data_IF_697656443749
#
_entry.id   IF_697656443749
#
_cell.length_a   1.000
_cell.length_b   1.000
_cell.length_c   1.000
_cell.angle_alpha   90.00
_cell.angle_beta   90.00
_cell.angle_gamma   90.00
#
_symmetry.space_group_name_H-M   'P 1'
#
loop_
_entity.id
_entity.type
_entity.pdbx_description
1 polymer ?
#
# COMPACT_ATOMS: atom_id res chain seq x y z
N UNK A 1 -34.28 -71.51 13.21
CA UNK A 1 -34.76 -69.90 13.28
C UNK A 1 -33.19 -69.26 13.37
N UNK A 2 -32.55 -68.68 12.02
CA UNK A 2 -31.34 -67.98 12.47
C UNK A 2 -31.73 -66.15 12.22
N UNK A 3 -31.37 -65.30 13.45
CA UNK A 3 -31.60 -63.85 13.63
C UNK A 3 -29.87 -63.83 12.65
N UNK A 4 -29.84 -63.13 11.39
CA UNK A 4 -29.31 -62.31 11.11
C UNK A 4 -28.67 -60.95 11.38
N UNK A 5 -27.88 -60.61 12.47
CA UNK A 5 -27.63 -59.37 12.82
C UNK A 5 -26.99 -58.13 11.82
N UNK A 6 -27.44 -57.02 11.17
CA UNK A 6 -27.21 -56.51 10.42
C UNK A 6 -26.76 -55.43 10.76
N UNK A 7 -25.18 -55.02 10.80
CA UNK A 7 -24.43 -54.38 11.37
C UNK A 7 -24.64 -52.89 10.51
N UNK A 8 -24.76 -52.18 11.01
CA UNK A 8 -25.09 -50.68 10.45
C UNK A 8 -23.94 -49.90 10.35
N UNK A 9 -22.77 -49.57 9.94
CA UNK A 9 -21.01 -49.41 9.92
C UNK A 9 -22.17 -47.69 9.61
N UNK A 10 -21.90 -47.20 10.66
CA UNK A 10 -21.98 -45.30 10.74
C UNK A 10 -20.42 -44.84 10.06
N UNK A 11 -20.33 -44.50 8.66
CA UNK A 11 -19.81 -43.37 7.82
C UNK A 11 -19.65 -42.41 8.79
N UNK A 12 -18.77 -41.57 9.67
CA UNK A 12 -18.54 -40.89 9.96
C UNK A 12 -17.57 -39.93 9.09
N UNK A 13 -18.32 -39.09 8.27
CA UNK A 13 -18.11 -38.27 7.29
C UNK A 13 -16.97 -36.76 8.12
N UNK A 14 -15.95 -36.97 8.02
CA UNK A 14 -14.92 -36.05 8.28
C UNK A 14 -15.32 -34.68 7.36
N UNK A 15 -15.79 -33.60 7.88
CA UNK A 15 -15.42 -32.59 6.73
C UNK A 15 -13.88 -32.12 7.39
N UNK A 16 -13.25 -32.27 6.11
CA UNK A 16 -12.02 -31.73 6.26
C UNK A 16 -12.36 -30.12 5.68
N UNK A 17 -12.15 -29.23 6.85
CA UNK A 17 -12.29 -28.06 6.73
C UNK A 17 -11.32 -27.49 6.13
N UNK A 18 -11.44 -26.90 4.71
CA UNK A 18 -9.92 -26.50 3.82
C UNK A 18 -9.88 -25.21 4.66
N UNK A 19 -8.49 -25.73 4.75
CA UNK A 19 -7.55 -24.23 5.21
C UNK A 19 -8.31 -22.82 4.41
N UNK A 20 -9.12 -21.79 4.69
CA UNK A 20 -9.81 -20.83 4.02
C UNK A 20 -8.35 -20.27 3.44
N UNK A 21 -8.50 -19.61 2.12
CA UNK A 21 -7.65 -18.93 1.33
C UNK A 21 -7.05 -17.89 2.01
N UNK A 22 -6.40 -17.70 2.50
CA UNK A 22 -5.36 -16.61 3.00
C UNK A 22 -5.33 -15.75 2.40
N UNK A 23 -6.22 -14.70 2.03
CA UNK A 23 -6.26 -13.61 1.14
C UNK A 23 -5.07 -12.40 1.36
N UNK A 24 -3.92 -12.79 0.06
CA UNK A 24 -2.91 -11.47 0.48
C UNK A 24 -3.11 -10.77 0.45
N UNK A 25 -2.31 -9.38 1.23
CA UNK A 25 -2.27 -8.42 1.08
C UNK A 25 -2.42 -8.39 -0.39
N UNK A 26 -3.42 -7.19 -0.87
CA UNK A 26 -3.45 -7.09 -2.35
C UNK A 26 -2.69 -5.94 -2.69
N UNK A 27 -1.77 -6.26 -4.06
CA UNK A 27 -1.05 -4.83 -4.71
C UNK A 27 -2.31 -3.80 -5.31
N UNK A 28 -1.70 -2.79 -5.61
CA UNK A 28 -2.96 -2.39 -6.28
C UNK A 28 -2.35 -1.37 -7.63
N UNK A 29 -0.86 -0.71 -7.43
CA UNK A 29 -0.23 -0.14 -8.54
C UNK A 29 0.96 0.55 -7.92
N UNK A 30 2.13 0.72 -9.18
CA UNK A 30 3.78 1.26 -8.38
C UNK A 30 3.41 2.19 -9.51
N UNK A 31 3.59 3.31 -8.50
CA UNK A 31 3.74 4.83 -9.47
C UNK A 31 4.91 5.72 -9.25
N UNK A 32 5.52 6.20 -10.49
CA UNK A 32 6.68 7.37 -10.30
C UNK A 32 6.15 8.46 -9.14
N UNK A 33 6.88 9.18 -8.21
CA UNK A 33 6.75 10.16 -7.45
C UNK A 33 7.31 11.31 -8.25
N UNK A 34 8.92 10.89 -8.60
CA UNK A 34 9.48 11.60 -8.77
C UNK A 34 10.55 11.11 -9.75
N UNK A 35 11.76 11.69 -9.87
CA UNK A 35 12.80 10.74 -10.66
C UNK A 35 14.07 10.00 -9.30
N UNK A 36 12.98 10.28 -8.15
CA UNK A 36 14.48 9.58 -6.99
C UNK A 36 13.71 8.59 -5.92
N UNK A 37 12.08 8.83 -6.15
CA UNK A 37 11.48 8.52 -5.42
C UNK A 37 10.22 7.45 -6.05
N UNK A 38 9.66 6.26 -5.86
CA UNK A 38 8.66 5.39 -6.16
C UNK A 38 7.49 5.23 -5.22
N UNK A 39 6.40 4.97 -5.78
CA UNK A 39 5.30 4.48 -4.49
C UNK A 39 4.86 3.46 -4.74
N UNK A 40 4.68 2.18 -4.03
CA UNK A 40 3.86 0.92 -3.90
C UNK A 40 2.53 1.10 -3.35
N UNK A 41 1.41 0.93 -3.90
CA UNK A 41 0.29 0.99 -3.09
C UNK A 41 -0.09 -0.50 -2.66
N UNK A 42 -0.89 -0.72 -1.69
CA UNK A 42 -1.27 -2.10 -1.06
C UNK A 42 -2.35 -1.88 -0.60
N UNK A 43 -3.42 -2.75 -0.40
CA UNK A 43 -4.57 -2.75 0.06
C UNK A 43 -4.80 -4.27 1.15
N UNK A 44 -4.85 -4.19 2.13
CA UNK A 44 -5.32 -5.45 3.16
C UNK A 44 -6.69 -5.50 3.24
N UNK A 45 -7.18 -6.64 3.93
CA UNK A 45 -8.68 -6.90 4.01
C UNK A 45 -9.61 -5.70 4.92
N UNK A 46 -10.39 -6.25 5.24
CA UNK A 46 -11.48 -5.60 5.96
C UNK A 46 -10.71 -5.19 7.29
N UNK A 47 -11.22 -3.82 7.49
CA UNK A 47 -10.92 -3.11 9.34
C UNK A 47 -11.57 -3.07 10.01
N UNK A 48 -11.94 -3.49 10.70
CA UNK A 48 -13.20 -2.85 11.75
C UNK A 48 -12.58 -1.92 13.08
N UNK A 49 -13.53 -0.82 13.32
CA UNK A 49 -12.63 -0.40 14.80
C UNK A 49 -13.30 -0.91 15.69
N UNK A 50 -12.47 -1.01 16.45
CA UNK A 50 -13.20 -1.51 18.28
C UNK A 50 -13.19 -0.72 19.30
N UNK A 51 -14.44 -0.42 19.41
CA UNK A 51 -15.07 0.30 21.27
C UNK A 51 -14.94 -0.63 22.05
N UNK A 52 -13.75 0.01 23.38
CA UNK A 52 -13.27 -0.43 24.42
C UNK A 52 -14.75 -0.84 25.35
N UNK A 53 -15.65 0.45 25.22
CA UNK A 53 -16.81 0.70 26.00
C UNK A 53 -16.44 2.04 26.73
N UNK A 54 -15.42 2.84 26.84
CA UNK A 54 -15.10 3.72 27.65
C UNK A 54 -15.51 4.95 27.07
N UNK A 55 -15.53 5.95 27.58
CA UNK A 55 -15.75 7.80 26.91
C UNK A 55 -16.62 7.68 26.83
N UNK A 56 -17.09 9.12 25.89
CA UNK A 56 -18.49 9.97 25.96
C UNK A 56 -18.36 8.99 24.76
N UNK A 57 -20.04 8.36 24.32
CA UNK A 57 -20.43 7.67 23.24
C UNK A 57 -19.94 9.17 22.50
N UNK A 58 -19.43 9.04 21.10
CA UNK A 58 -19.77 10.21 20.38
C UNK A 58 -20.50 9.56 19.00
N UNK A 59 -20.40 9.76 17.90
CA UNK A 59 -21.43 9.04 16.86
C UNK A 59 -21.36 7.39 17.01
N UNK A 60 -21.60 6.88 16.80
CA UNK A 60 -21.80 5.30 17.22
C UNK A 60 -21.46 4.54 18.50
N UNK A 61 -21.30 5.54 19.38
CA UNK A 61 -20.70 5.09 21.06
C UNK A 61 -19.43 5.51 21.38
N UNK A 62 -18.41 5.90 20.66
CA UNK A 62 -17.02 5.59 20.69
C UNK A 62 -16.42 6.79 20.65
N UNK A 63 -14.96 7.18 21.27
CA UNK A 63 -14.36 8.22 21.29
C UNK A 63 -12.87 7.64 20.89
N UNK A 64 -12.40 8.65 20.00
CA UNK A 64 -10.84 8.27 19.51
C UNK A 64 -9.68 8.79 20.48
N UNK A 65 -10.16 9.82 21.41
CA UNK A 65 -9.11 10.10 22.49
C UNK A 65 -9.03 9.76 23.91
N UNK A 66 -10.07 8.32 24.01
CA UNK A 66 -9.71 8.13 25.50
C UNK A 66 -9.99 6.26 25.00
N UNK A 67 -9.26 5.13 26.23
CA UNK A 67 -8.88 3.90 26.18
C UNK A 67 -8.24 3.46 24.81
N UNK A 68 -8.30 1.94 24.99
CA UNK A 68 -8.20 0.79 24.28
C UNK A 68 -8.52 0.51 23.10
N UNK A 69 -9.16 1.35 22.24
CA UNK A 69 -10.27 1.71 21.28
C UNK A 69 -8.69 1.60 19.71
N UNK A 70 -9.09 0.50 19.11
CA UNK A 70 -8.23 -0.10 18.16
C UNK A 70 -9.41 -0.59 16.94
N UNK A 71 -7.84 -0.81 15.82
CA UNK A 71 -8.34 -0.88 14.72
C UNK A 71 -8.19 -3.02 14.94
N UNK A 72 -8.85 -3.28 14.37
CA UNK A 72 -8.99 -5.13 14.00
C UNK A 72 -8.77 -5.21 12.61
N UNK A 73 -7.95 -5.76 12.23
CA UNK A 73 -7.54 -6.21 10.91
C UNK A 73 -7.97 -7.40 10.73
N UNK A 74 -8.79 -8.31 9.66
CA UNK A 74 -9.28 -9.38 8.99
C UNK A 74 -8.67 -9.54 8.03
N UNK A 75 -8.13 -10.89 8.08
CA UNK A 75 -7.48 -11.70 7.01
C UNK A 75 -6.14 -11.44 6.89
N UNK A 76 -5.46 -11.59 5.85
CA UNK A 76 -3.69 -11.60 5.00
C UNK A 76 -3.72 -9.66 5.48
N UNK A 77 -3.04 -9.23 6.02
CA UNK A 77 -2.25 -8.15 6.08
C UNK A 77 -0.76 -7.74 5.80
N UNK A 78 -0.73 -6.68 5.17
CA UNK A 78 0.85 -6.25 5.01
C UNK A 78 1.92 -6.49 6.41
N UNK A 79 2.58 -7.11 6.53
CA UNK A 79 3.87 -6.78 7.43
C UNK A 79 4.42 -5.69 7.33
N UNK A 80 4.33 -4.72 8.61
CA UNK A 80 5.03 -3.06 8.55
C UNK A 80 6.16 -3.56 8.56
N UNK A 81 6.88 -4.19 9.99
CA UNK A 81 8.35 -4.39 9.71
C UNK A 81 8.78 -4.47 8.14
N UNK A 82 8.81 -6.07 7.65
CA UNK A 82 9.10 -6.14 6.05
C UNK A 82 8.95 -5.08 5.11
N UNK A 83 7.95 -3.89 5.21
CA UNK A 83 7.70 -2.83 4.43
C UNK A 83 8.76 -1.69 4.74
N UNK A 84 8.99 -1.51 6.17
CA UNK A 84 9.51 -0.80 6.60
C UNK A 84 11.29 -1.06 6.16
N UNK A 85 11.80 -2.11 6.08
CA UNK A 85 13.03 -3.11 5.61
C UNK A 85 13.50 -2.47 4.29
N UNK A 86 13.87 -0.67 4.05
CA UNK A 86 14.68 -0.67 2.49
C UNK A 86 15.51 -1.60 2.18
N UNK A 87 16.19 -2.26 2.33
CA UNK A 87 17.00 -3.27 1.86
C UNK A 87 16.85 -4.38 1.28
N UNK A 88 15.31 -4.46 1.42
CA UNK A 88 15.00 -5.72 1.77
C UNK A 88 13.70 -5.71 -0.29
N UNK A 89 13.54 -4.27 -0.38
CA UNK A 89 13.00 -3.65 -1.79
C UNK A 89 14.42 -3.20 -2.44
N UNK A 90 14.56 -4.55 -3.97
CA UNK A 90 15.17 -4.81 -4.21
C UNK A 90 14.41 -4.10 -5.71
N UNK A 91 15.77 -3.24 -6.54
CA UNK A 91 14.93 -2.35 -8.00
C UNK A 91 16.31 -2.47 -8.72
N UNK A 92 15.60 -3.09 -10.12
CA UNK A 92 16.29 -3.47 -11.29
C UNK A 92 15.70 -2.63 -12.49
N UNK A 93 16.72 -2.01 -13.88
CA UNK A 93 16.24 -1.86 -15.19
C UNK A 93 17.25 -2.37 -15.99
N UNK A 94 16.62 -3.37 -16.90
CA UNK A 94 17.31 -3.90 -18.30
C UNK A 94 17.81 -2.60 -19.21
N UNK A 95 17.16 -1.38 -19.18
CA UNK A 95 17.44 -0.13 -20.23
C UNK A 95 18.24 0.90 -19.58
N UNK A 96 18.09 0.99 -18.60
CA UNK A 96 19.53 2.17 -17.67
C UNK A 96 19.98 0.80 -16.98
N UNK A 97 21.53 0.71 -17.82
CA UNK A 97 22.24 -0.38 -17.57
C UNK A 97 23.05 0.68 -16.03
N UNK A 98 23.44 1.50 -16.15
CA UNK A 98 24.17 2.43 -14.95
C UNK A 98 23.39 2.41 -14.01
N UNK A 99 22.05 1.93 -13.90
CA UNK A 99 20.98 1.25 -12.24
C UNK A 99 21.94 0.46 -12.15
N UNK A 100 21.55 -0.71 -12.94
CA UNK A 100 22.30 -2.00 -12.51
C UNK A 100 21.05 -2.80 -11.10
N UNK A 101 21.53 -3.15 -10.54
CA UNK A 101 20.30 -4.00 -9.00
C UNK A 101 20.64 -3.36 -8.11
N UNK A 102 19.98 -2.54 -7.56
CA UNK A 102 19.77 -1.91 -6.60
C UNK A 102 19.07 -2.31 -5.06
N UNK A 103 19.14 -1.76 -4.26
CA UNK A 103 18.17 -1.81 -2.96
C UNK A 103 17.55 -0.16 -2.47
N UNK A 104 16.54 0.03 -2.13
CA UNK A 104 16.02 1.33 -1.69
C UNK A 104 16.83 1.51 -0.53
N UNK A 105 17.27 3.04 -0.37
CA UNK A 105 17.84 3.30 0.25
C UNK A 105 16.94 3.91 1.87
N UNK A 106 15.84 3.97 1.10
CA UNK A 106 14.72 3.99 2.71
C UNK A 106 13.30 3.25 2.02
N UNK A 107 12.65 2.94 2.67
CA UNK A 107 11.02 3.10 2.68
C UNK A 107 10.12 3.26 4.00
N UNK A 108 9.19 4.28 3.53
CA UNK A 108 8.82 5.13 4.25
C UNK A 108 6.99 4.25 4.01
N UNK A 109 6.35 4.39 5.29
CA UNK A 109 4.69 3.69 5.02
C UNK A 109 4.04 4.90 5.48
N UNK A 110 2.69 5.17 4.93
CA UNK A 110 1.81 5.74 5.12
C UNK A 110 0.52 4.61 5.33
N UNK A 111 -0.32 4.73 6.07
CA UNK A 111 -2.05 3.60 5.89
C UNK A 111 -2.95 4.45 6.31
N UNK A 112 -4.08 3.92 5.65
CA UNK A 112 -5.26 4.72 6.20
C UNK A 112 -6.47 4.25 5.82
N UNK A 113 -7.49 3.96 6.55
CA UNK A 113 -8.91 3.13 6.54
C UNK A 113 -9.56 4.07 5.16
N UNK A 114 -10.15 3.19 4.31
CA UNK A 114 -10.42 3.47 3.29
C UNK A 114 -12.05 2.69 2.73
N UNK A 115 -12.92 3.48 2.53
CA UNK A 115 -14.07 2.84 1.78
C UNK A 115 -15.15 2.26 2.86
N UNK A 116 -15.21 3.33 3.95
CA UNK A 116 -15.97 3.04 5.06
C UNK A 116 -17.34 3.12 4.96
N UNK A 117 -17.85 1.83 5.29
CA UNK A 117 -19.41 1.76 5.46
C UNK A 117 -19.88 2.81 6.46
N UNK A 118 -21.36 1.89 6.35
CA UNK A 118 -21.88 2.96 7.51
C UNK A 118 -22.32 1.79 8.50
N UNK A 119 -21.51 0.36 8.47
CA UNK A 119 -21.00 -0.16 9.82
C UNK A 119 -19.94 0.02 10.53
N UNK A 120 -19.27 1.29 9.95
CA UNK A 120 -17.41 1.09 10.27
C UNK A 120 -16.34 0.61 9.81
N UNK A 121 -16.92 -0.62 8.71
CA UNK A 121 -16.33 -1.62 8.01
C UNK A 121 -15.50 -0.82 7.05
N UNK A 122 -14.08 -1.08 7.03
CA UNK A 122 -12.87 -0.50 6.00
C UNK A 122 -12.47 -1.44 5.39
N UNK A 123 -11.36 -0.72 4.27
CA UNK A 123 -10.42 -1.40 3.82
C UNK A 123 -9.19 -0.78 4.40
N UNK A 124 -8.07 -1.39 4.76
CA UNK A 124 -6.66 -0.35 5.51
C UNK A 124 -5.55 -0.64 3.80
N UNK A 125 -5.62 1.03 3.57
CA UNK A 125 -4.46 1.03 2.26
C UNK A 125 -3.13 1.53 3.02
N UNK A 126 -1.83 0.80 2.00
CA UNK A 126 -0.75 1.41 2.63
C UNK A 126 0.11 1.94 1.22
N UNK A 127 0.47 3.41 0.86
CA UNK A 127 1.38 3.95 0.82
C UNK A 127 2.76 3.14 1.14
N UNK A 128 3.79 2.94 -0.12
CA UNK A 128 5.00 2.19 0.89
C UNK A 128 5.83 2.91 -0.65
N UNK A 129 6.48 4.46 0.06
CA UNK A 129 7.68 5.39 -0.35
C UNK A 129 9.47 4.43 -0.58
N UNK A 130 9.43 4.55 -1.32
CA UNK A 130 10.88 4.27 -1.53
C UNK A 130 11.80 5.53 -2.08
N UNK A 131 13.15 5.50 -1.49
CA UNK A 131 13.87 6.24 -1.82
C UNK A 131 15.28 5.69 -2.91
N UNK A 132 15.03 6.03 -4.06
CA UNK A 132 15.92 5.10 -4.89
C UNK A 132 17.53 5.93 -4.20
N UNK A 133 18.45 4.92 -4.36
CA UNK A 133 19.92 5.20 -4.78
C UNK A 133 20.46 6.13 -5.68
N UNK A 134 19.73 5.98 -7.08
CA UNK A 134 19.94 7.19 -7.67
C UNK A 134 18.81 7.26 -8.72
N UNK A 135 18.66 8.82 -9.19
CA UNK A 135 17.44 8.98 -10.41
C UNK A 135 17.14 8.18 -11.22
N UNK A 136 16.19 7.99 -11.36
CA UNK A 136 15.98 7.36 -12.42
C UNK A 136 15.84 7.92 -14.20
N UNK A 137 16.36 7.49 -15.08
CA UNK A 137 16.10 8.31 -16.57
C UNK A 137 15.03 8.06 -17.49
N UNK A 138 14.88 8.82 -18.17
CA UNK A 138 13.63 9.30 -18.61
C UNK A 138 13.43 8.30 -19.98
N UNK A 139 11.97 7.73 -20.03
CA UNK A 139 12.13 6.57 -21.19
C UNK A 139 12.84 4.86 -20.41
N UNK A 140 13.20 5.02 -19.10
CA UNK A 140 13.83 3.70 -19.35
C UNK A 140 12.69 3.41 -18.22
N UNK A 141 12.29 1.93 -18.11
CA UNK A 141 11.20 1.00 -17.45
C UNK A 141 12.23 0.56 -15.93
N UNK A 142 11.66 0.48 -14.63
CA UNK A 142 12.13 -0.15 -13.16
C UNK A 142 11.61 -1.27 -13.22
N UNK A 143 12.04 -2.24 -12.62
CA UNK A 143 11.57 -3.30 -11.76
C UNK A 143 11.50 -3.42 -10.37
N UNK A 144 10.34 -3.03 -9.57
CA UNK A 144 10.89 -3.02 -7.78
C UNK A 144 9.97 -4.57 -8.06
N UNK A 145 11.09 -5.15 -6.71
CA UNK A 145 10.72 -6.65 -6.29
C UNK A 145 10.29 -6.25 -4.91
N UNK A 146 8.83 -6.58 -4.73
CA UNK A 146 8.21 -6.96 -3.27
C UNK A 146 8.84 -7.71 -2.40
N UNK A 147 8.76 -7.29 -1.41
CA UNK A 147 9.71 -8.40 -0.46
C UNK A 147 8.96 -9.94 -0.28
N UNK A 148 9.95 -10.86 0.04
CA UNK A 148 9.09 -12.17 0.59
C UNK A 148 8.79 -11.76 2.27
N UNK A 149 8.34 -12.38 2.33
CA UNK A 149 7.47 -12.35 4.03
C UNK A 149 6.26 -10.89 3.92
N UNK A 150 6.32 -9.73 2.78
CA UNK A 150 5.41 -8.94 3.24
C UNK A 150 3.64 -8.98 3.26
N UNK A 151 3.94 -10.10 2.74
CA UNK A 151 2.35 -10.75 2.43
C UNK A 151 1.31 -10.11 1.39
N UNK A 152 2.12 -9.83 0.45
CA UNK A 152 1.36 -9.15 -0.97
C UNK A 152 1.14 -10.44 -1.93
N UNK A 153 0.22 -10.18 -2.47
CA UNK A 153 -0.34 -11.67 -4.05
C UNK A 153 0.46 -11.27 -5.16
N UNK A 154 1.09 -10.20 -5.48
CA UNK A 154 2.57 -9.67 -6.16
C UNK A 154 3.63 -10.12 -5.91
N UNK A 155 4.72 -10.27 -6.65
CA UNK A 155 6.21 -10.44 -6.84
C UNK A 155 6.78 -9.21 -7.13
N UNK A 156 6.53 -8.52 -7.85
CA UNK A 156 7.26 -7.13 -8.24
C UNK A 156 6.11 -6.58 -9.33
N UNK A 157 6.10 -5.53 -9.70
CA UNK A 157 5.92 -4.30 -10.52
C UNK A 157 6.71 -4.03 -11.36
N UNK A 158 6.50 -3.04 -12.46
CA UNK A 158 6.88 -2.04 -13.32
C UNK A 158 6.33 -1.41 -13.42
N UNK A 159 7.45 0.47 -14.27
CA UNK A 159 6.99 1.79 -13.99
C UNK A 159 8.07 1.88 -15.42
N UNK A 160 7.62 2.82 -16.33
CA UNK A 160 8.69 2.98 -16.64
C UNK A 160 8.60 4.91 -16.36
N UNK A 161 9.43 5.36 -16.07
CA UNK A 161 10.05 6.82 -16.26
C UNK A 161 9.62 7.41 -17.61
N UNK A 162 8.71 8.26 -17.54
CA UNK A 162 7.94 9.08 -18.37
C UNK A 162 7.77 10.69 -18.16
N UNK A 163 8.68 11.35 -17.50
CA UNK A 163 7.83 12.80 -17.51
C UNK A 163 6.85 14.12 -17.64
N UNK A 164 7.11 13.08 -19.11
CA UNK A 164 5.47 13.37 -19.82
C UNK A 164 4.07 12.96 -20.21
N UNK A 165 4.51 11.56 -19.56
CA UNK A 165 3.21 10.94 -19.56
C UNK A 165 2.47 10.50 -18.19
N UNK A 166 3.96 9.96 -17.13
CA UNK A 166 3.67 9.68 -16.13
C UNK A 166 2.78 10.73 -15.03
N UNK A 167 1.98 10.68 -14.00
CA UNK A 167 1.29 11.34 -13.38
C UNK A 167 1.82 11.19 -12.20
N UNK A 168 2.07 12.60 -10.96
CA UNK A 168 2.69 12.33 -9.69
C UNK A 168 1.58 13.18 -8.91
N UNK A 169 1.80 12.19 -7.79
CA UNK A 169 1.03 12.62 -6.70
C UNK A 169 1.53 13.88 -5.80
N UNK A 170 2.84 14.29 -6.43
CA UNK A 170 3.40 15.35 -5.63
C UNK A 170 2.95 16.67 -6.14
N UNK A 171 2.61 16.51 -7.57
CA UNK A 171 2.28 17.72 -7.95
C UNK A 171 0.72 18.22 -8.45
N UNK A 172 0.86 19.34 -7.61
CA UNK A 172 -0.58 20.19 -6.97
C UNK A 172 -0.91 21.56 -7.87
N UNK A 173 -2.00 21.29 -8.52
CA UNK A 173 -2.59 22.15 -9.50
C UNK A 173 -4.17 22.75 -8.71
N UNK A 174 -4.82 23.43 -8.91
CA UNK A 174 -6.53 23.97 -8.83
C UNK A 174 -7.10 22.91 -9.46
N UNK A 175 -8.42 22.26 -8.65
CA UNK A 175 -9.48 21.47 -8.92
C UNK A 175 -9.89 22.05 -10.38
N UNK A 176 -9.82 23.16 -11.03
CA UNK A 176 -10.65 23.42 -12.02
C UNK A 176 -9.61 23.66 -12.83
N UNK A 177 -8.42 23.87 -12.71
CA UNK A 177 -7.90 23.83 -14.08
C UNK A 177 -7.05 25.33 -14.09
N UNK A 178 -6.57 25.44 -15.25
CA UNK A 178 -6.43 26.98 -16.05
C UNK A 178 -6.79 26.96 -17.55
N UNK A 179 -7.18 28.58 -17.66
CA UNK A 179 -7.45 28.04 -19.25
C UNK A 179 -6.66 28.97 -19.89
N UNK A 180 -6.98 28.10 -21.28
CA UNK A 180 -5.12 28.78 -22.03
C UNK A 180 -4.80 29.55 -22.22
N UNK A 181 -5.46 31.26 -21.90
CA UNK A 181 -5.49 32.30 -22.31
C UNK A 181 -4.58 32.91 -20.62
N UNK A 182 -4.58 31.74 -19.52
CA UNK A 182 -4.30 32.37 -18.13
C UNK A 182 -2.65 32.61 -18.33
N UNK A 183 -2.01 34.11 -17.86
CA UNK A 183 -0.98 34.46 -18.37
C UNK A 183 -0.24 33.96 -17.50
N UNK A 184 -0.67 33.41 -16.15
CA UNK A 184 0.18 32.71 -14.86
C UNK A 184 -0.45 31.29 -14.56
N UNK A 185 -0.05 30.52 -14.74
CA UNK A 185 -0.83 29.21 -14.41
C UNK A 185 0.36 28.78 -12.76
N UNK A 186 0.31 27.99 -12.02
CA UNK A 186 0.80 27.50 -10.89
C UNK A 186 0.46 26.23 -10.47
N UNK A 187 1.32 25.85 -9.76
CA UNK A 187 1.41 24.46 -9.24
C UNK A 187 2.43 24.40 -7.80
N UNK A 188 1.55 23.33 -6.74
CA UNK A 188 2.45 23.20 -6.03
C UNK A 188 3.15 22.13 -5.61
N UNK A 189 4.36 21.70 -5.11
CA UNK A 189 4.96 20.67 -5.36
C UNK A 189 5.32 20.23 -3.67
N UNK A 190 4.50 19.45 -2.97
CA UNK A 190 4.68 18.86 -1.86
C UNK A 190 4.33 17.29 -1.98
N UNK A 191 4.93 16.55 -0.98
CA UNK A 191 4.46 15.02 -0.51
C UNK A 191 4.55 14.95 1.02
N UNK A 192 3.71 13.84 1.27
CA UNK A 192 3.91 13.50 2.44
C UNK A 192 3.80 12.12 2.63
N UNK A 193 5.54 11.14 2.79
CA UNK A 193 5.89 9.90 2.74
C UNK A 193 5.46 9.23 3.94
N UNK A 194 4.63 9.54 4.68
CA UNK A 194 3.89 8.76 5.98
C UNK A 194 4.76 9.14 7.58
N UNK A 195 5.50 7.78 7.67
CA UNK A 195 6.37 7.95 8.70
C UNK A 195 7.91 8.41 8.68
N UNK A 196 7.87 9.07 7.22
CA UNK A 196 9.21 9.82 6.68
C UNK A 196 9.10 11.27 6.50
N UNK A 197 7.72 11.65 7.05
CA UNK A 197 7.90 13.03 7.09
C UNK A 197 7.80 13.20 5.85
N UNK A 198 7.83 15.09 5.82
CA UNK A 198 7.96 15.55 4.51
C UNK A 198 8.74 15.34 3.47
N UNK A 199 8.73 15.21 2.19
CA UNK A 199 9.49 15.22 1.10
C UNK A 199 10.61 16.53 0.67
N UNK A 200 11.69 16.60 0.86
CA UNK A 200 12.45 17.63 0.40
C UNK A 200 12.64 17.92 -1.08
N UNK A 201 12.31 18.89 -1.19
CA UNK A 201 12.06 19.44 -2.37
C UNK A 201 13.06 20.65 -3.11
N UNK A 202 13.60 21.19 -2.09
CA UNK A 202 14.51 22.54 -2.14
C UNK A 202 15.73 22.08 -3.47
N UNK A 203 15.91 20.47 -3.60
CA UNK A 203 16.99 20.69 -4.64
C UNK A 203 16.17 21.14 -6.34
N UNK A 204 15.13 21.07 -6.21
CA UNK A 204 14.47 21.19 -7.49
C UNK A 204 14.36 22.66 -7.70
N UNK A 205 14.44 23.54 -6.70
CA UNK A 205 14.52 25.43 -6.94
C UNK A 205 15.42 25.72 -7.44
N UNK A 206 14.87 26.23 -8.79
CA UNK A 206 15.37 27.08 -9.43
C UNK A 206 15.96 26.06 -10.98
N UNK A 207 15.21 25.23 -11.24
CA UNK A 207 15.86 24.11 -12.18
C UNK A 207 14.62 24.04 -12.97
N UNK A 208 14.75 24.37 -14.20
CA UNK A 208 14.57 24.38 -15.57
C UNK A 208 14.32 23.04 -16.12
#
# INVERSE_FOLDING_TARGET
>A
MKFKTIATSLLALAAVMAPGLVSATKFLELKVIDKDYLMVHFRDGEVRYRDDGTGPSAYLGHSFAEGDDTLLVFGQRLDPAVAAKADSWSITSADDKSFGNRVAVNAWRKSKPMNTDNTLTSELDHWIFLQLPQSMKQGCTYTVYIPDGLGSDARSAMVEFDIWNSQSEAVHVNILGYTPQEATKAADLYLWLGDGGQRDYSSFVGKK
#
